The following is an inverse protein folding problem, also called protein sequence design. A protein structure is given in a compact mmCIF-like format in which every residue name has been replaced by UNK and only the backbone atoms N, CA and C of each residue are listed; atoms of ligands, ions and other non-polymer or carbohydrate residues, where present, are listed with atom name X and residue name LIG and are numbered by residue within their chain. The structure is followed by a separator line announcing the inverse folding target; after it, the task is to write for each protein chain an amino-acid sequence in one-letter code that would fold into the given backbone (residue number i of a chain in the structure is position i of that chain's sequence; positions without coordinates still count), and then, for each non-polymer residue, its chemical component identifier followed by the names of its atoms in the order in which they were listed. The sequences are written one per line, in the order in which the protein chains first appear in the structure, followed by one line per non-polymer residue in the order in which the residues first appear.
data_IF_950542440035
#
_entry.id   IF_950542440035
#
_cell.length_a   1.000
_cell.length_b   1.000
_cell.length_c   1.000
_cell.angle_alpha   90.00
_cell.angle_beta   90.00
_cell.angle_gamma   90.00
#
_symmetry.space_group_name_H-M   'P 1'
#
loop_
_entity.id
_entity.type
_entity.pdbx_description
1 polymer ?
#
# COMPACT_ATOMS: atom_id res chain seq x y z
N UNK A 1 -19.25 13.83 15.12
CA UNK A 1 -18.72 12.66 15.14
C UNK A 1 -17.80 12.34 14.24
N UNK A 2 -17.32 12.98 13.38
CA UNK A 2 -16.12 12.53 12.01
C UNK A 2 -15.80 10.78 12.56
N UNK A 3 -16.94 9.85 11.56
CA UNK A 3 -16.31 9.09 11.40
C UNK A 3 -14.63 8.17 10.99
N UNK A 4 -13.64 8.08 12.36
CA UNK A 4 -12.53 7.49 12.01
C UNK A 4 -12.75 6.76 10.91
N UNK A 5 -12.08 6.96 9.80
CA UNK A 5 -12.29 6.24 8.36
C UNK A 5 -11.15 5.54 8.83
N UNK A 6 -10.65 3.98 8.95
CA UNK A 6 -9.91 2.77 9.33
C UNK A 6 -8.65 3.62 8.38
N UNK A 7 -7.31 3.80 8.95
CA UNK A 7 -6.40 4.68 7.69
C UNK A 7 -6.15 3.26 6.97
N UNK A 8 -6.25 2.63 7.07
CA UNK A 8 -5.70 1.51 5.87
C UNK A 8 -5.21 0.10 6.16
N UNK A 9 -5.30 -0.77 5.69
CA UNK A 9 -4.68 -2.51 6.26
C UNK A 9 -3.68 -2.36 5.17
N UNK A 10 -2.21 -3.45 5.45
CA UNK A 10 -1.80 -3.84 4.12
C UNK A 10 -2.05 -5.27 5.11
N UNK A 11 -2.18 -6.30 3.89
CA UNK A 11 -2.22 -7.80 4.44
C UNK A 11 -1.48 -8.67 3.45
N UNK A 12 -1.12 -9.87 3.47
CA UNK A 12 -0.65 -10.86 2.42
C UNK A 12 -1.84 -11.30 1.87
N UNK A 13 -1.81 -11.40 0.86
CA UNK A 13 -2.33 -12.26 -0.80
C UNK A 13 -2.20 -13.27 -0.92
N UNK A 14 -2.61 -13.99 -2.11
CA UNK A 14 -1.62 -15.09 -2.63
C UNK A 14 -0.95 -14.68 -2.99
N UNK A 15 -0.12 -15.87 -3.67
CA UNK A 15 1.59 -15.66 -4.22
C UNK A 15 2.14 -14.47 -3.79
N UNK A 16 2.07 -14.42 -2.67
CA UNK A 16 3.60 -13.16 -1.88
C UNK A 16 3.03 -11.94 -1.86
N UNK A 17 1.72 -11.67 -2.34
CA UNK A 17 1.34 -10.33 -3.22
C UNK A 17 0.66 -9.78 -1.72
N UNK A 18 1.37 -8.44 -1.58
CA UNK A 18 0.62 -7.29 -0.77
C UNK A 18 -0.35 -6.94 -1.43
N UNK A 19 -1.49 -6.91 -0.60
CA UNK A 19 -3.03 -6.53 -0.59
C UNK A 19 -2.79 -5.00 0.23
N UNK A 20 -3.34 -3.84 -0.27
CA UNK A 20 -2.97 -2.20 0.55
C UNK A 20 -4.43 -2.12 0.50
N UNK A 21 -5.04 -1.73 1.13
CA UNK A 21 -6.64 -1.31 1.42
C UNK A 21 -6.80 0.16 2.13
N UNK A 22 -7.07 0.51 1.59
CA UNK A 22 -7.14 2.69 2.29
C UNK A 22 -8.82 3.29 0.81
N UNK A 23 -9.39 3.44 2.10
CA UNK A 23 -10.99 4.03 1.56
C UNK A 23 -11.75 3.28 0.46
N UNK A 24 -11.60 2.07 0.91
CA UNK A 24 -12.03 0.94 0.11
C UNK A 24 -11.57 0.49 -1.17
N UNK A 25 -10.75 1.22 -1.39
CA UNK A 25 -10.11 0.41 -2.94
C UNK A 25 -9.00 -0.22 -2.48
N UNK A 26 -8.35 -1.06 -3.37
CA UNK A 26 -7.67 -1.82 -3.17
C UNK A 26 -6.43 -2.01 -4.17
N UNK A 27 -5.12 -2.09 -3.54
CA UNK A 27 -4.38 -1.74 -3.97
C UNK A 27 -3.20 -2.72 -4.17
N UNK A 28 -2.13 -3.30 -4.66
CA UNK A 28 -0.92 -4.26 -4.57
C UNK A 28 0.28 -3.88 -4.83
N UNK A 29 0.90 -4.47 -3.95
CA UNK A 29 2.42 -4.40 -4.35
C UNK A 29 3.06 -5.74 -4.34
N UNK A 30 3.42 -6.40 -5.98
CA UNK A 30 3.46 -7.55 -6.44
C UNK A 30 5.50 -8.64 -5.77
N UNK A 31 5.10 -9.38 -5.83
CA UNK A 31 6.17 -10.32 -4.66
C UNK A 31 7.41 -9.70 -5.28
N UNK A 32 7.60 -9.93 -6.38
CA UNK A 32 9.14 -9.44 -6.45
C UNK A 32 9.38 -8.02 -6.33
N UNK A 33 8.65 -6.81 -6.52
CA UNK A 33 8.55 -5.33 -6.15
C UNK A 33 8.74 -5.77 -4.59
N UNK A 34 8.35 -6.35 -3.48
CA UNK A 34 8.21 -6.54 -2.58
C UNK A 34 9.58 -7.63 -2.00
N UNK A 35 9.96 -8.26 -2.84
CA UNK A 35 11.33 -8.41 -2.10
C UNK A 35 12.78 -7.49 -2.60
N UNK A 36 12.16 -7.07 -4.17
CA UNK A 36 13.17 -5.47 -4.15
C UNK A 36 13.58 -4.11 -3.03
N UNK A 37 12.15 -3.91 -2.45
CA UNK A 37 12.26 -3.26 -1.50
C UNK A 37 13.08 -3.23 -0.04
N UNK A 38 12.50 -5.14 0.17
CA UNK A 38 13.14 -5.26 1.61
C UNK A 38 14.50 -6.03 1.24
N UNK A 39 15.06 -6.25 0.17
CA UNK A 39 16.47 -6.85 0.03
C UNK A 39 17.48 -5.48 -0.55
N UNK A 40 17.14 -4.91 -1.28
CA UNK A 40 17.33 -3.92 -1.92
C UNK A 40 17.64 -2.41 -1.45
N UNK A 41 16.08 -2.31 -0.77
CA UNK A 41 15.71 -1.09 -0.64
C UNK A 41 15.08 -0.04 -1.71
N UNK A 42 15.03 -0.62 -2.86
CA UNK A 42 14.62 0.16 -4.30
C UNK A 42 13.22 0.70 -3.66
N UNK A 43 12.69 1.99 -4.16
CA UNK A 43 11.42 2.68 -4.74
C UNK A 43 10.84 1.59 -5.58
N UNK A 44 9.68 0.92 -4.85
CA UNK A 44 8.79 0.09 -5.97
C UNK A 44 7.22 0.57 -6.10
N UNK A 45 6.49 -0.01 -7.30
CA UNK A 45 5.34 0.91 -7.44
C UNK A 45 4.11 -0.07 -6.79
N UNK A 46 3.20 1.06 -6.38
CA UNK A 46 1.95 0.38 -6.08
C UNK A 46 0.98 0.22 -6.88
N UNK A 47 0.46 -0.92 -7.23
CA UNK A 47 -0.59 -0.59 -8.64
C UNK A 47 -2.13 -0.79 -8.06
N UNK A 48 -2.95 -0.96 -9.23
CA UNK A 48 -4.22 -1.30 -8.61
C UNK A 48 -4.55 -2.41 -10.20
N UNK A 49 -5.34 -2.96 -9.60
CA UNK A 49 -6.04 -3.92 -10.79
C UNK A 49 -7.27 -3.89 -11.11
N UNK A 50 -7.88 -3.50 -12.62
CA UNK A 50 -9.10 -3.76 -12.26
C UNK A 50 -9.67 -4.36 -13.39
N UNK A 51 -10.79 -5.21 -13.46
CA UNK A 51 -11.41 -6.09 -14.27
C UNK A 51 -12.30 -5.13 -15.37
N UNK A 52 -12.05 -5.39 -16.58
CA UNK A 52 -12.98 -4.67 -17.66
C UNK A 52 -13.84 -5.55 -17.71
N UNK A 53 -15.06 -5.37 -17.86
CA UNK A 53 -16.37 -6.10 -18.29
C UNK A 53 -16.39 -4.99 -19.40
N UNK A 54 -16.43 -5.40 -20.59
CA UNK A 54 -17.26 -4.94 -22.07
C UNK A 54 -18.42 -4.31 -21.99
N UNK A 55 -19.48 -3.66 -22.61
CA UNK A 55 -20.52 -3.11 -22.31
C UNK A 55 -21.71 -4.18 -23.02
N UNK A 56 -20.91 -5.50 -23.98
CA UNK A 56 -21.47 -6.56 -24.26
C UNK A 56 -21.49 -8.16 -22.60
N UNK A 57 -20.74 -7.50 -22.23
CA UNK A 57 -20.84 -8.77 -20.67
C UNK A 57 -19.74 -9.57 -20.78
N UNK A 58 -19.10 -9.31 -21.71
CA UNK A 58 -17.40 -10.40 -21.89
C UNK A 58 -16.55 -9.15 -20.91
N UNK A 59 -15.75 -10.44 -20.21
CA UNK A 59 -14.62 -10.24 -19.40
C UNK A 59 -13.22 -9.89 -20.51
N UNK A 60 -12.90 -8.08 -20.55
CA UNK A 60 -11.88 -7.83 -21.43
C UNK A 60 -10.56 -8.13 -20.84
N UNK A 61 -10.83 -8.82 -19.28
CA UNK A 61 -9.31 -8.61 -18.70
C UNK A 61 -8.58 -7.60 -17.82
N UNK A 62 -8.11 -7.98 -17.30
CA UNK A 62 -7.20 -6.81 -16.58
C UNK A 62 -6.63 -5.96 -16.70
N UNK A 63 -6.57 -4.86 -16.54
CA UNK A 63 -6.36 -3.44 -16.54
C UNK A 63 -5.67 -2.97 -15.17
N UNK A 64 -4.14 -3.17 -15.60
CA UNK A 64 -3.13 -2.70 -14.21
C UNK A 64 -2.78 -0.87 -14.73
N UNK A 65 -3.18 -0.17 -13.40
CA UNK A 65 -2.39 1.04 -13.26
C UNK A 65 -1.25 1.09 -12.28
N UNK A 66 -0.39 2.47 -12.05
CA UNK A 66 0.47 2.27 -11.25
C UNK A 66 -0.63 3.40 -10.43
N UNK A 67 -0.72 3.28 -9.22
CA UNK A 67 -1.68 4.54 -8.51
C UNK A 67 -0.20 5.23 -7.26
N UNK A 68 0.48 4.55 -7.32
CA UNK A 68 1.67 5.23 -6.61
C UNK A 68 3.28 4.43 -6.37
N UNK A 69 3.60 4.45 -5.18
CA UNK A 69 4.89 4.37 -5.04
C UNK A 69 5.49 3.87 -3.28
N UNK A 70 5.91 2.67 -2.78
CA UNK A 70 6.38 2.72 -2.02
C UNK A 70 8.16 2.46 -1.88
N UNK A 71 8.48 3.07 0.05
CA UNK A 71 9.53 3.66 -0.17
C UNK A 71 10.33 3.38 1.50
N UNK A 72 11.40 2.48 1.74
CA UNK A 72 11.54 2.69 3.03
C UNK A 72 12.76 4.18 3.75
N UNK A 73 11.93 4.38 4.52
CA UNK A 73 12.38 5.65 4.85
C UNK A 73 13.71 5.95 5.61
N UNK A 74 14.34 7.12 5.08
CA UNK A 74 15.89 7.50 5.53
C UNK A 74 16.85 6.45 6.65
N UNK A 75 15.82 6.37 7.94
CA UNK A 75 16.20 5.54 9.01
C UNK A 75 16.46 4.05 9.32
N UNK A 76 15.35 3.53 7.91
CA UNK A 76 15.74 2.15 8.01
C UNK A 76 14.29 1.42 8.90
N UNK A 77 13.64 2.54 9.01
CA UNK A 77 12.52 1.93 10.34
C UNK A 77 10.70 1.70 10.59
N UNK A 78 10.94 2.75 9.20
CA UNK A 78 9.56 2.23 8.40
C UNK A 78 9.43 2.20 6.94
N UNK A 79 8.26 1.54 6.35
CA UNK A 79 7.63 1.81 5.17
C UNK A 79 6.94 3.11 5.01
N UNK A 80 7.28 3.80 3.84
CA UNK A 80 6.21 4.76 3.32
C UNK A 80 5.59 4.43 1.78
N UNK A 81 4.11 4.36 1.98
CA UNK A 81 3.24 4.46 1.10
C UNK A 81 2.76 5.59 0.46
N UNK A 82 2.91 6.03 -0.54
CA UNK A 82 2.65 7.43 -1.39
C UNK A 82 1.82 7.07 -2.69
N UNK A 83 0.35 6.90 -1.99
CA UNK A 83 -0.76 6.68 -2.85
C UNK A 83 -1.69 7.73 -3.39
N UNK A 84 -2.43 7.73 -4.10
CA UNK A 84 -3.46 8.94 -4.48
C UNK A 84 -4.50 9.17 -3.34
N UNK A 85 -4.33 8.04 -2.95
CA UNK A 85 -5.59 8.18 -1.89
C UNK A 85 -5.30 8.48 -0.59
N UNK A 86 -3.25 9.72 -0.69
CA UNK A 86 -3.15 9.95 0.42
C UNK A 86 -1.78 9.29 0.97
N UNK A 87 -0.88 9.68 1.86
CA UNK A 87 0.23 9.31 1.94
C UNK A 87 0.78 8.20 3.42
N UNK A 88 0.96 7.01 3.64
CA UNK A 88 0.60 6.36 5.36
C UNK A 88 2.15 6.25 5.07
N UNK A 89 2.15 5.17 6.46
CA UNK A 89 3.41 4.69 6.76
C UNK A 89 3.27 3.48 8.01
N UNK A 90 4.01 2.61 7.72
CA UNK A 90 4.31 1.58 8.42
C UNK A 90 5.16 0.74 8.93
N UNK A 91 5.44 0.08 10.59
CA UNK A 91 6.77 0.12 10.55
C UNK A 91 7.48 -1.25 9.87
N UNK A 92 8.63 -0.98 9.78
CA UNK A 92 9.85 -1.93 8.72
C UNK A 92 9.28 -3.83 9.19
N UNK A 93 9.16 -3.45 10.59
CA UNK A 93 8.78 -5.02 11.23
C UNK A 93 7.52 -5.33 10.87
N UNK A 94 6.48 -4.54 10.70
CA UNK A 94 4.99 -5.25 10.91
C UNK A 94 4.70 -5.55 9.59
N UNK A 95 5.58 -4.83 8.56
CA UNK A 95 5.74 -4.95 6.88
C UNK A 95 6.16 -6.01 7.09
N UNK A 96 7.43 -6.43 7.02
CA UNK A 96 8.00 -7.50 7.45
C UNK A 96 7.33 -9.07 7.37
N UNK A 97 6.60 -8.93 9.15
CA UNK A 97 5.85 -9.85 9.63
C UNK A 97 4.50 -9.85 8.28
N UNK A 98 3.98 -9.17 8.04
CA UNK A 98 2.75 -9.42 7.06
C UNK A 98 3.56 -10.29 5.96
N UNK A 99 5.01 -9.23 5.43
CA UNK A 99 4.90 -9.79 3.99
C UNK A 99 5.88 -11.17 4.31
N UNK A 100 6.08 -12.40 5.00
CA UNK A 100 6.28 -13.47 5.55
C UNK A 100 5.26 -14.26 5.85
N UNK A 101 4.07 -13.67 6.12
CA UNK A 101 2.69 -14.47 6.44
C UNK A 101 2.54 -14.76 8.16
N UNK A 102 3.74 -14.36 8.63
CA UNK A 102 4.15 -14.37 10.43
C UNK A 102 3.03 -13.48 10.84
N UNK A 103 2.18 -12.43 10.14
CA UNK A 103 0.91 -11.37 10.81
C UNK A 103 0.20 -11.72 9.36
N UNK A 104 -1.18 -11.59 10.00
CA UNK A 104 -2.39 -11.57 8.62
C UNK A 104 -2.49 -10.41 8.76
N UNK A 105 -2.42 -8.88 9.20
CA UNK A 105 -2.54 -7.68 8.75
C UNK A 105 -1.97 -6.98 9.75
N UNK A 106 -1.30 -5.88 9.27
CA UNK A 106 -0.80 -4.33 10.13
C UNK A 106 -1.77 -3.41 9.57
N UNK A 107 -1.85 -2.31 10.37
CA UNK A 107 -2.88 -0.79 10.04
C UNK A 107 -1.55 -0.26 9.26
N UNK A 108 -2.14 0.85 8.40
CA UNK A 108 -1.46 1.47 7.60
C UNK A 108 -1.78 3.34 8.61
N UNK A 109 -0.84 3.69 9.53
CA UNK A 109 -1.09 5.81 10.12
C UNK A 109 -0.67 6.16 8.27
N UNK A 110 -1.97 7.40 8.60
CA UNK A 110 -1.93 8.41 7.98
C UNK A 110 -0.68 9.25 8.28
N UNK A 111 -0.06 9.80 6.90
CA UNK A 111 0.91 10.90 6.94
C UNK A 111 -0.02 12.00 6.24
N UNK A 112 0.26 12.74 7.64
CA UNK A 112 -0.45 14.23 7.85
C UNK A 112 0.20 15.22 6.57
N UNK A 113 0.30 15.61 5.70
CA UNK A 113 1.00 16.78 5.28
C UNK A 113 1.60 17.56 6.60
N UNK A 114 2.47 17.94 6.65
CA UNK A 114 3.27 18.82 7.41
C UNK A 114 2.22 19.55 8.22
N UNK A 115 1.67 19.48 9.55
CA UNK A 115 0.76 20.08 9.54
C UNK A 115 1.34 21.63 10.10
N UNK A 116 0.93 22.61 9.89
CA UNK A 116 1.82 23.90 9.80
C UNK A 116 0.86 24.02 11.46
N UNK A 117 1.80 24.06 12.52
CA UNK A 117 1.56 24.27 13.47
C UNK A 117 1.32 25.79 13.96
N UNK A 118 0.59 26.19 13.82
CA UNK A 118 -0.12 27.96 13.83
C UNK A 118 0.95 28.65 13.86
N UNK A 119 0.31 29.56 13.09
CA UNK A 119 1.27 30.73 12.23
C UNK A 119 1.57 31.23 13.78
N UNK A 120 3.03 31.95 13.96
CA UNK A 120 3.40 32.22 14.98
C UNK A 120 2.97 33.96 15.38
#
# INVERSE_FOLDING_TARGET
MTAVTEPGTLSLSENEILRVEIDGKSYRIEAKEVRALLFYGRVVPIIQVQRKTSADGKDEGEVISIEGHTAINRAGKAVILYTRAGHFIIPLVSFQRVARGEAVSAPLFPLLPDWQDGSA
#
